data_IF_485987277270
#
_entry.id   IF_485987277270
#
_cell.length_a   1.000
_cell.length_b   1.000
_cell.length_c   1.000
_cell.angle_alpha   90.00
_cell.angle_beta   90.00
_cell.angle_gamma   90.00
#
_symmetry.space_group_name_H-M   'P 1'
#
loop_
_entity.id
_entity.type
_entity.pdbx_description
1 polymer ?
#
# COMPACT_ATOMS: atom_id res chain seq x y z
N UNK A 1 13.41 -6.49 -6.44
CA UNK A 1 13.47 -7.37 -7.89
C UNK A 1 12.25 -8.45 -7.73
N UNK A 2 12.03 -9.19 -6.83
CA UNK A 2 10.97 -10.50 -6.88
C UNK A 2 9.86 -8.95 -6.16
N UNK A 3 9.67 -8.28 -5.56
CA UNK A 3 8.38 -6.85 -5.88
C UNK A 3 8.03 -6.60 -7.15
N UNK A 4 9.18 -6.30 -8.27
CA UNK A 4 8.67 -5.80 -9.82
C UNK A 4 8.31 -7.08 -10.35
N UNK A 5 8.69 -8.53 -10.03
CA UNK A 5 8.17 -9.39 -10.40
C UNK A 5 6.49 -9.87 -10.36
N UNK A 6 6.27 -9.51 -9.71
CA UNK A 6 4.46 -9.36 -9.00
C UNK A 6 3.81 -9.01 -9.91
N UNK A 7 4.03 -7.68 -10.83
CA UNK A 7 2.84 -6.82 -11.41
C UNK A 7 3.06 -7.31 -12.60
N UNK A 8 4.49 -7.97 -13.09
CA UNK A 8 4.50 -8.21 -14.48
C UNK A 8 3.73 -9.91 -14.79
N UNK A 9 3.69 -10.64 -13.36
CA UNK A 9 2.67 -11.89 -13.81
C UNK A 9 1.68 -11.47 -13.67
N UNK A 10 1.21 -10.45 -12.55
CA UNK A 10 -0.36 -9.98 -12.65
C UNK A 10 -1.06 -9.49 -13.91
N UNK A 11 -0.30 -8.73 -14.97
CA UNK A 11 -0.33 -8.29 -16.10
C UNK A 11 -0.87 -9.34 -17.03
N UNK A 12 0.37 -10.64 -16.98
CA UNK A 12 -0.24 -11.51 -18.06
C UNK A 12 -1.55 -12.44 -17.59
N UNK A 13 -1.44 -12.45 -16.50
CA UNK A 13 -3.22 -13.23 -15.69
C UNK A 13 -4.23 -12.24 -15.94
N UNK A 14 -4.12 -10.70 -15.94
CA UNK A 14 -4.85 -10.60 -16.18
C UNK A 14 -5.64 -10.11 -17.83
N UNK A 15 -4.30 -9.87 -18.57
CA UNK A 15 -4.50 -10.61 -20.21
C UNK A 15 -5.46 -11.84 -20.66
N UNK A 16 -5.10 -12.76 -19.27
CA UNK A 16 -5.28 -14.79 -20.29
C UNK A 16 -6.86 -14.18 -19.51
N UNK A 17 -7.31 -13.67 -18.17
CA UNK A 17 -8.65 -13.81 -17.65
C UNK A 17 -9.40 -12.73 -19.13
N UNK A 18 -8.76 -11.82 -19.00
CA UNK A 18 -9.43 -10.63 -20.20
C UNK A 18 -10.10 -11.34 -21.78
N UNK A 19 -9.22 -11.96 -22.09
CA UNK A 19 -9.22 -13.16 -23.44
C UNK A 19 -10.27 -14.00 -23.32
N UNK A 20 -9.80 -14.56 -22.26
CA UNK A 20 -11.31 -16.15 -21.90
C UNK A 20 -12.29 -15.67 -21.47
N UNK A 21 -12.56 -14.24 -21.05
CA UNK A 21 -14.07 -13.78 -20.20
C UNK A 21 -14.97 -12.89 -21.59
N UNK A 22 -14.16 -12.15 -22.28
CA UNK A 22 -14.45 -11.45 -22.93
C UNK A 22 -14.66 -11.37 -24.64
N UNK A 23 -14.44 -12.80 -24.97
CA UNK A 23 -14.52 -13.56 -26.18
C UNK A 23 -16.07 -14.43 -26.10
N UNK A 24 -16.58 -14.41 -24.81
CA UNK A 24 -17.85 -14.53 -24.98
C UNK A 24 -19.19 -13.77 -24.97
N UNK A 25 -20.08 -13.74 -25.58
CA UNK A 25 -21.01 -13.47 -25.84
C UNK A 25 -22.07 -13.35 -24.84
N UNK A 26 -21.95 -12.38 -23.48
CA UNK A 26 -22.73 -12.88 -22.40
C UNK A 26 -23.68 -11.55 -22.63
N UNK A 27 -25.00 -11.49 -23.02
CA UNK A 27 -25.86 -10.04 -22.95
C UNK A 27 -27.10 -10.64 -21.94
N UNK A 28 -27.21 -9.84 -20.99
CA UNK A 28 -28.44 -10.62 -19.89
C UNK A 28 -28.83 -8.98 -19.55
N UNK A 29 -30.32 -9.03 -20.04
CA UNK A 29 -30.99 -7.72 -19.89
C UNK A 29 -31.94 -8.32 -18.69
N UNK A 30 -31.37 -7.26 -17.95
CA UNK A 30 -32.15 -6.44 -16.46
C UNK A 30 -33.52 -5.95 -16.32
N UNK A 31 -34.86 -6.06 -15.68
CA UNK A 31 -35.92 -5.13 -15.84
C UNK A 31 -36.58 -4.74 -17.32
N UNK A 32 -36.97 -6.22 -17.97
CA UNK A 32 -37.45 -5.77 -19.24
C UNK A 32 -36.82 -5.21 -20.18
N UNK A 33 -35.59 -4.90 -20.32
CA UNK A 33 -34.28 -4.34 -20.98
C UNK A 33 -34.04 -2.51 -20.75
N UNK A 34 -34.55 -2.59 -19.56
CA UNK A 34 -33.90 -1.19 -18.77
C UNK A 34 -32.56 -1.26 -18.80
N UNK A 35 -31.60 -2.20 -18.48
CA UNK A 35 -30.77 -2.66 -17.77
C UNK A 35 -29.97 -3.80 -18.67
N UNK A 36 -28.86 -3.70 -19.30
CA UNK A 36 -28.34 -4.49 -20.09
C UNK A 36 -26.85 -4.79 -19.72
N UNK A 37 -26.56 -5.84 -18.88
CA UNK A 37 -25.22 -6.67 -18.60
C UNK A 37 -24.85 -7.73 -19.74
N UNK A 38 -23.38 -6.44 -20.35
CA UNK A 38 -23.35 -6.89 -21.00
C UNK A 38 -21.77 -7.76 -20.46
N UNK A 39 -21.16 -8.58 -21.31
CA UNK A 39 -19.87 -9.45 -20.95
C UNK A 39 -18.54 -8.47 -20.09
N UNK A 40 -18.70 -7.36 -20.41
CA UNK A 40 -17.50 -6.39 -19.92
C UNK A 40 -17.53 -6.53 -18.63
N UNK A 41 -19.27 -6.00 -18.39
CA UNK A 41 -19.03 -5.94 -17.03
C UNK A 41 -18.68 -6.58 -15.81
N UNK A 42 -19.24 -8.13 -16.67
CA UNK A 42 -19.26 -9.30 -15.96
C UNK A 42 -17.25 -9.64 -15.56
N UNK A 43 -16.96 -9.17 -16.86
CA UNK A 43 -14.90 -9.12 -16.30
C UNK A 43 -15.08 -8.15 -15.47
N UNK A 44 -15.33 -6.94 -15.42
CA UNK A 44 -14.73 -6.01 -14.08
C UNK A 44 -15.44 -6.40 -12.74
N UNK A 45 -16.78 -7.19 -12.63
CA UNK A 45 -17.04 -7.75 -11.21
C UNK A 45 -16.74 -8.93 -11.20
N UNK A 46 -15.60 -9.37 -11.94
CA UNK A 46 -14.98 -10.97 -11.44
C UNK A 46 -13.12 -10.10 -10.79
N UNK A 47 -13.05 -9.24 -11.71
CA UNK A 47 -11.52 -8.24 -11.48
C UNK A 47 -11.53 -7.42 -10.33
N UNK A 48 -13.23 -7.16 -9.58
CA UNK A 48 -12.97 -6.36 -8.56
C UNK A 48 -13.49 -7.18 -7.74
N UNK A 49 -13.95 -8.43 -7.32
CA UNK A 49 -13.82 -9.44 -6.33
C UNK A 49 -12.53 -10.18 -6.34
N UNK A 50 -11.76 -9.73 -7.00
CA UNK A 50 -10.39 -10.03 -6.77
C UNK A 50 -9.56 -8.78 -5.94
N UNK A 51 -9.49 -7.41 -5.96
CA UNK A 51 -9.63 -6.54 -5.45
C UNK A 51 -9.98 -6.71 -4.10
N UNK A 52 -11.25 -6.66 -3.87
CA UNK A 52 -12.03 -7.26 -2.75
C UNK A 52 -11.44 -8.57 -1.82
N UNK A 53 -11.10 -8.88 -1.98
CA UNK A 53 -10.33 -10.27 -1.29
C UNK A 53 -8.86 -9.56 -1.10
N UNK A 54 -8.18 -9.26 -1.62
CA UNK A 54 -7.15 -8.18 -1.10
C UNK A 54 -7.37 -7.61 0.07
N UNK A 55 -8.41 -6.45 -0.19
CA UNK A 55 -8.71 -5.91 0.76
C UNK A 55 -9.07 -6.68 2.24
N UNK A 56 -9.99 -7.66 1.79
CA UNK A 56 -10.42 -7.48 3.22
C UNK A 56 -9.51 -8.70 3.61
N UNK A 57 -8.31 -9.30 2.90
CA UNK A 57 -6.69 -9.91 3.39
C UNK A 57 -5.78 -8.84 4.64
N UNK A 58 -6.35 -7.33 3.73
CA UNK A 58 -5.18 -6.45 4.64
C UNK A 58 -6.10 -5.74 5.62
N UNK A 59 -7.05 -6.28 5.69
CA UNK A 59 -8.01 -6.10 7.71
C UNK A 59 -7.33 -6.80 8.34
N UNK A 60 -7.20 -8.04 8.19
CA UNK A 60 -5.81 -9.07 9.13
C UNK A 60 -4.76 -8.71 9.24
N UNK A 61 -4.20 -8.17 8.64
CA UNK A 61 -3.13 -7.40 8.82
C UNK A 61 -2.61 -6.48 9.94
N UNK A 62 -2.04 -6.87 10.75
CA UNK A 62 -1.29 -5.82 12.06
C UNK A 62 -0.51 -4.45 11.32
N UNK A 63 -0.69 -3.65 12.07
CA UNK A 63 -0.16 -2.26 11.46
C UNK A 63 1.17 -2.07 11.71
N UNK A 64 2.18 -1.42 10.98
CA UNK A 64 3.54 -1.08 11.11
C UNK A 64 4.55 -1.00 11.77
N UNK A 65 5.17 -1.62 12.24
CA UNK A 65 5.73 -1.77 13.66
C UNK A 65 6.03 0.03 13.68
N UNK A 66 6.69 0.39 12.97
CA UNK A 66 7.18 1.67 12.67
C UNK A 66 6.45 2.86 12.90
N UNK A 67 5.21 2.65 12.27
CA UNK A 67 4.30 3.58 12.58
C UNK A 67 3.79 4.00 13.61
N UNK A 68 3.62 2.89 14.62
CA UNK A 68 3.25 2.77 15.99
C UNK A 68 4.84 3.06 16.42
N UNK A 69 5.75 2.80 16.86
CA UNK A 69 7.05 3.59 17.17
C UNK A 69 6.97 5.38 17.07
N UNK A 70 6.31 5.81 16.13
CA UNK A 70 6.38 7.15 15.65
C UNK A 70 5.28 8.03 16.54
N UNK A 71 3.84 6.76 16.56
CA UNK A 71 2.94 7.33 17.38
C UNK A 71 3.10 7.36 19.07
N UNK A 72 4.22 6.95 19.33
CA UNK A 72 4.50 6.92 20.87
C UNK A 72 4.00 5.40 21.31
N UNK A 73 3.28 4.70 20.95
CA UNK A 73 2.44 3.21 21.00
C UNK A 73 3.98 2.22 21.06
N UNK A 74 4.95 2.28 21.78
CA UNK A 74 5.87 1.21 21.83
C UNK A 74 5.93 0.19 22.15
N UNK A 75 4.67 -0.39 23.28
CA UNK A 75 4.46 -1.56 24.11
C UNK A 75 3.22 -2.49 22.61
N UNK A 76 2.78 -1.88 21.68
CA UNK A 76 2.25 -2.11 20.78
C UNK A 76 3.19 -3.18 19.32
N UNK A 77 3.72 -1.55 19.51
CA UNK A 77 4.97 -2.18 18.22
C UNK A 77 6.12 -3.67 18.37
N UNK A 78 6.21 -3.33 20.35
CA UNK A 78 7.08 -4.85 20.76
C UNK A 78 6.20 -5.89 20.47
N UNK A 79 4.86 -5.83 20.70
CA UNK A 79 4.06 -7.10 20.63
C UNK A 79 3.92 -7.58 18.88
N UNK A 80 4.39 -6.71 18.18
CA UNK A 80 3.92 -7.03 16.69
C UNK A 80 5.04 -7.19 16.55
N UNK A 81 6.30 -7.32 16.66
CA UNK A 81 7.73 -7.51 16.32
C UNK A 81 8.29 -8.44 17.27
N UNK A 82 7.84 -9.12 17.97
CA UNK A 82 7.97 -10.57 18.63
C UNK A 82 7.03 -11.53 18.14
N UNK A 83 5.37 -10.95 17.97
CA UNK A 83 5.13 -12.05 16.48
C UNK A 83 5.95 -12.54 15.62
N UNK A 84 6.14 -10.74 14.28
CA UNK A 84 7.01 -11.34 13.60
C UNK A 84 8.37 -12.47 13.72
N UNK A 85 9.08 -11.92 15.08
CA UNK A 85 10.57 -13.05 15.09
C UNK A 85 9.59 -14.39 15.45
N UNK A 86 8.53 -14.66 16.42
CA UNK A 86 8.41 -15.85 16.14
C UNK A 86 7.50 -17.25 15.17
N UNK A 87 6.84 -16.21 14.54
CA UNK A 87 6.28 -16.41 13.05
C UNK A 87 8.08 -17.08 12.08
N UNK A 88 8.73 -16.04 11.86
CA UNK A 88 10.15 -16.26 11.04
C UNK A 88 11.06 -17.24 11.47
N UNK A 89 11.49 -17.32 13.19
CA UNK A 89 12.44 -18.51 13.57
C UNK A 89 11.58 -18.99 14.31
N UNK A 90 10.65 -19.42 14.11
CA UNK A 90 9.73 -20.84 15.17
C UNK A 90 10.21 -20.70 16.63
N UNK A 91 10.90 -19.98 17.39
CA UNK A 91 11.76 -19.56 18.61
C UNK A 91 10.73 -19.03 19.92
N UNK A 92 10.58 -19.31 20.58
CA UNK A 92 9.38 -18.81 21.95
C UNK A 92 10.08 -17.47 22.55
N UNK A 93 8.99 -16.61 21.94
CA UNK A 93 9.20 -14.84 22.36
C UNK A 93 9.74 -14.83 23.88
N UNK A 94 10.09 -15.69 24.30
CA UNK A 94 10.95 -15.22 25.45
C UNK A 94 12.72 -14.92 25.41
N UNK A 95 13.04 -15.33 24.33
CA UNK A 95 14.59 -15.43 23.14
C UNK A 95 14.52 -14.02 22.69
N UNK A 96 13.59 -13.12 22.63
CA UNK A 96 13.35 -12.17 21.69
C UNK A 96 14.76 -11.06 22.06
N UNK A 97 16.18 -10.71 21.54
CA UNK A 97 16.94 -10.48 22.04
C UNK A 97 17.00 -9.06 22.47
N UNK A 98 15.90 -8.06 22.06
CA UNK A 98 15.69 -6.79 22.04
C UNK A 98 14.42 -6.73 23.10
N UNK A 99 14.83 -7.37 24.22
CA UNK A 99 13.83 -7.01 25.64
C UNK A 99 13.14 -5.41 26.23
N UNK A 100 14.03 -4.31 25.82
CA UNK A 100 13.89 -3.71 26.41
C UNK A 100 13.81 -2.13 25.61
N UNK A 101 13.39 -2.21 24.09
CA UNK A 101 14.41 -1.31 23.33
C UNK A 101 13.69 0.08 23.74
N UNK A 102 12.45 0.18 23.92
CA UNK A 102 12.02 1.17 24.14
C UNK A 102 11.50 1.92 25.63
N UNK A 103 11.90 1.21 26.66
CA UNK A 103 10.94 1.09 28.10
C UNK A 103 11.40 2.87 28.78
N UNK A 104 12.59 3.20 28.16
CA UNK A 104 12.62 4.72 28.66
C UNK A 104 11.98 5.52 28.10
N UNK A 105 11.26 5.47 26.39
CA UNK A 105 10.84 6.15 25.89
C UNK A 105 9.03 5.77 25.81
N UNK A 106 8.68 4.73 26.08
CA UNK A 106 7.14 4.80 26.74
C UNK A 106 7.24 5.01 27.89
N UNK A 107 7.82 5.82 29.14
CA UNK A 107 7.51 6.76 30.32
C UNK A 107 7.24 7.41 29.90
N UNK A 108 8.10 8.39 28.86
CA UNK A 108 7.86 9.51 28.32
C UNK A 108 6.66 9.46 27.37
N UNK A 109 6.32 8.80 26.80
CA UNK A 109 5.24 9.14 25.84
C UNK A 109 4.08 8.69 26.60
N UNK A 110 4.32 7.76 27.83
CA UNK A 110 2.63 8.30 28.91
C UNK A 110 2.92 9.14 29.59
N UNK A 111 3.93 9.76 29.82
CA UNK A 111 3.45 11.55 30.37
C UNK A 111 2.81 12.59 29.21
N UNK A 112 3.83 12.31 28.12
CA UNK A 112 2.95 13.24 26.96
C UNK A 112 1.61 12.95 26.81
N UNK A 113 1.13 11.68 27.08
CA UNK A 113 -0.32 11.83 26.08
C UNK A 113 -1.47 12.14 27.05
N UNK A 114 -0.92 12.70 28.31
CA UNK A 114 -1.84 13.94 28.92
C UNK A 114 -1.78 15.05 28.49
N UNK A 115 -1.08 15.59 27.71
CA UNK A 115 -1.18 17.10 27.00
C UNK A 115 -1.57 17.19 25.69
N UNK A 116 -3.08 17.57 25.02
CA UNK A 116 -3.44 17.58 24.12
C UNK A 116 -2.23 18.55 23.25
N UNK A 117 -1.58 17.17 22.26
CA UNK A 117 -0.83 18.10 21.38
C UNK A 117 -1.49 18.62 19.95
N UNK A 118 -1.46 20.34 19.98
CA UNK A 118 -2.16 20.60 18.73
C UNK A 118 -2.14 20.47 17.80
N UNK A 119 -3.25 19.77 17.11
CA UNK A 119 -3.29 18.79 15.43
C UNK A 119 -3.19 19.95 15.19
N UNK A 120 -1.66 20.05 14.32
CA UNK A 120 -1.42 20.89 13.22
C UNK A 120 -2.12 20.94 12.63
N UNK A 121 -2.25 22.04 11.71
CA UNK A 121 -3.62 22.01 10.54
C UNK A 121 -2.98 21.16 9.52
N UNK A 122 -3.95 20.50 8.83
CA UNK A 122 -3.03 20.08 7.47
C UNK A 122 -2.55 20.48 6.71
N UNK A 123 -2.57 22.06 6.65
CA UNK A 123 -1.00 22.87 6.03
C UNK A 123 -0.18 22.52 6.48
N UNK A 124 -0.20 22.58 7.55
CA UNK A 124 1.59 22.53 8.10
C UNK A 124 2.14 21.17 7.92
N UNK A 125 1.44 20.27 7.79
CA UNK A 125 1.84 18.38 8.14
C UNK A 125 1.85 18.27 6.05
N UNK A 126 1.03 18.95 5.37
CA UNK A 126 2.07 19.45 3.78
C UNK A 126 2.70 19.81 3.54
N UNK A 127 2.66 21.09 4.24
CA UNK A 127 3.97 21.91 4.01
C UNK A 127 5.92 21.26 4.78
N UNK A 128 5.29 20.61 6.12
CA UNK A 128 6.73 19.72 6.59
C UNK A 128 6.84 18.51 5.45
N UNK A 129 5.62 18.25 4.86
CA UNK A 129 5.59 16.54 4.04
C UNK A 129 6.53 17.34 2.60
N UNK A 130 5.81 18.60 2.25
CA UNK A 130 6.94 19.36 1.17
C UNK A 130 8.21 19.39 1.59
N UNK A 131 8.71 20.04 2.50
CA UNK A 131 10.23 20.85 3.43
C UNK A 131 10.79 19.32 3.25
N UNK A 132 9.94 17.88 3.27
CA UNK A 132 10.69 16.51 3.48
C UNK A 132 10.90 15.89 2.36
N UNK A 133 9.98 16.46 1.26
CA UNK A 133 10.29 16.18 -0.28
C UNK A 133 11.33 16.90 -0.83
N UNK A 134 12.33 18.48 -0.18
CA UNK A 134 12.79 19.31 -0.38
C UNK A 134 13.76 18.29 -0.73
N UNK A 135 14.77 17.78 0.21
CA UNK A 135 16.12 16.84 -0.19
C UNK A 135 15.64 15.83 -1.73
N UNK A 136 14.84 15.14 -1.95
CA UNK A 136 15.00 14.66 -3.16
C UNK A 136 15.14 14.99 -4.52
N UNK A 137 14.79 16.40 -4.29
CA UNK A 137 15.14 17.50 -5.55
C UNK A 137 16.44 17.95 -5.75
N UNK A 138 17.56 17.27 -4.71
CA UNK A 138 18.79 17.73 -5.13
C UNK A 138 19.31 17.02 -6.18
N UNK A 139 20.09 17.80 -7.05
CA UNK A 139 21.30 16.73 -8.25
C UNK A 139 22.04 15.87 -7.33
N UNK A 140 21.90 14.56 -7.83
CA UNK A 140 21.58 14.03 -9.66
C UNK A 140 20.21 13.48 -9.29
N UNK A 141 19.55 13.44 -8.51
CA UNK A 141 18.01 12.14 -8.93
C UNK A 141 17.25 13.44 -9.66
N UNK A 142 16.78 14.78 -9.94
CA UNK A 142 16.29 15.64 -11.12
C UNK A 142 16.37 15.09 -12.42
N UNK A 143 17.55 14.49 -12.36
CA UNK A 143 18.24 14.62 -13.58
C UNK A 143 17.31 12.88 -14.35
N UNK A 144 17.42 11.90 -12.99
CA UNK A 144 16.98 10.66 -13.28
C UNK A 144 15.31 11.12 -13.58
N UNK A 145 14.58 11.67 -12.67
CA UNK A 145 12.99 12.20 -13.19
C UNK A 145 13.21 12.88 -14.20
N UNK A 146 13.66 13.82 -14.75
CA UNK A 146 13.33 14.22 -16.01
C UNK A 146 13.89 12.94 -17.30
N UNK A 147 14.66 12.60 -17.11
CA UNK A 147 15.12 11.36 -18.17
C UNK A 147 13.35 10.73 -18.20
N UNK A 148 13.17 9.79 -16.72
CA UNK A 148 12.09 9.02 -16.80
C UNK A 148 10.81 9.66 -17.16
N UNK A 149 10.48 10.93 -17.09
CA UNK A 149 9.48 11.78 -17.48
C UNK A 149 9.70 11.76 -19.14
N UNK A 150 10.74 12.43 -19.43
CA UNK A 150 10.23 12.92 -21.36
C UNK A 150 10.83 11.37 -21.55
N UNK A 151 11.06 9.89 -21.18
CA UNK A 151 10.67 8.65 -21.79
C UNK A 151 9.05 8.34 -21.88
N UNK A 152 8.61 8.49 -20.54
CA UNK A 152 6.90 8.56 -20.82
C UNK A 152 6.38 9.50 -21.45
N UNK A 153 6.70 10.31 -21.52
CA UNK A 153 6.22 11.88 -22.59
C UNK A 153 6.34 11.33 -24.09
N UNK A 154 7.23 10.35 -24.39
CA UNK A 154 8.18 10.25 -25.39
C UNK A 154 6.78 9.07 -26.40
N UNK A 155 6.79 7.80 -25.07
CA UNK A 155 5.81 6.95 -24.99
C UNK A 155 4.48 7.21 -25.21
N UNK A 156 3.88 7.97 -24.47
CA UNK A 156 2.53 8.79 -24.67
C UNK A 156 2.34 9.37 -25.87
N UNK A 157 3.17 10.13 -26.03
CA UNK A 157 3.26 10.88 -27.57
C UNK A 157 2.90 10.25 -28.66
N UNK A 158 4.15 8.79 -28.84
CA UNK A 158 3.58 7.51 -29.46
C UNK A 158 2.35 7.11 -29.93
N UNK A 159 2.28 6.74 -28.70
CA UNK A 159 0.48 5.96 -28.57
C UNK A 159 -0.36 6.73 -28.91
N UNK A 160 -0.91 7.94 -28.76
CA UNK A 160 -1.20 9.32 -29.65
C UNK A 160 -1.31 9.94 -30.90
N UNK A 161 -0.98 8.68 -31.71
CA UNK A 161 -1.53 8.75 -33.35
C UNK A 161 -1.57 7.48 -33.65
#
# INVERSE_FOLDING_TARGET
MVQSSFIGVAQVVIALLSWGILKQEWTYSLFNGYFVLNTWNFYILIMSLWSLSGFLLYLFLPESPKYLVMQKRYSEARKILIRIYKTNTGNPAEMYPFKDIWKNQSKVGNITNGIPEKKSALSHQIVEGLHNIKPMFHKPLVMYLAMICTMNFITMALYNV
#
